data_IF_820823101193
#
_entry.id   IF_820823101193
#
_cell.length_a   1.000
_cell.length_b   1.000
_cell.length_c   1.000
_cell.angle_alpha   90.00
_cell.angle_beta   90.00
_cell.angle_gamma   90.00
#
_symmetry.space_group_name_H-M   'P 1'
#
loop_
_entity.id
_entity.type
_entity.pdbx_description
1 polymer ?
#
# COMPACT_ATOMS: atom_id res chain seq x y z
N UNK A 1 -47.45 57.62 -12.84
CA UNK A 1 -46.69 57.30 -11.72
C UNK A 1 -46.96 56.25 -11.40
N UNK A 2 -45.49 55.40 -10.84
CA UNK A 2 -45.08 54.04 -11.27
C UNK A 2 -45.45 53.02 -10.04
N UNK A 3 -46.33 52.16 -10.05
CA UNK A 3 -45.81 50.78 -9.58
C UNK A 3 -44.56 49.93 -9.16
N UNK A 4 -43.57 50.70 -8.04
CA UNK A 4 -42.63 49.52 -7.71
C UNK A 4 -43.26 48.42 -7.44
N UNK A 5 -42.70 47.28 -8.14
CA UNK A 5 -43.13 46.02 -7.63
C UNK A 5 -42.06 45.80 -7.07
N UNK A 6 -41.67 45.71 -5.52
CA UNK A 6 -41.11 45.22 -4.85
C UNK A 6 -40.64 43.60 -4.89
N UNK A 7 -39.83 43.14 -5.72
CA UNK A 7 -38.92 41.65 -5.88
C UNK A 7 -38.69 41.50 -4.37
N UNK A 8 -38.11 40.38 -4.12
CA UNK A 8 -37.56 39.77 -2.94
C UNK A 8 -36.11 39.96 -3.42
N UNK A 9 -35.15 40.57 -2.71
CA UNK A 9 -34.08 40.51 -3.48
C UNK A 9 -33.45 38.86 -2.36
N UNK A 10 -32.83 38.52 -3.22
CA UNK A 10 -32.32 37.04 -3.20
C UNK A 10 -31.25 37.63 -2.27
N UNK A 11 -30.91 36.88 -0.70
CA UNK A 11 -29.66 37.53 -0.05
C UNK A 11 -28.53 36.58 -0.66
N UNK A 12 -27.64 37.11 -1.11
CA UNK A 12 -26.57 36.28 -1.45
C UNK A 12 -25.76 35.04 -0.98
N UNK A 13 -25.91 35.02 0.35
CA UNK A 13 -25.85 33.81 1.78
C UNK A 13 -26.40 32.55 1.39
N UNK A 14 -27.39 32.65 1.03
CA UNK A 14 -28.39 31.80 1.00
C UNK A 14 -28.10 30.74 -0.66
N UNK A 15 -27.74 31.38 -1.60
CA UNK A 15 -27.32 30.64 -2.93
C UNK A 15 -26.04 29.91 -2.96
N UNK A 16 -25.29 30.82 -2.33
CA UNK A 16 -23.93 30.16 -1.56
C UNK A 16 -24.03 28.81 -1.11
N UNK A 17 -24.82 29.48 0.08
CA UNK A 17 -25.03 28.18 0.88
C UNK A 17 -25.67 26.65 0.45
N UNK A 18 -26.33 27.03 -0.61
CA UNK A 18 -27.21 25.91 -0.64
C UNK A 18 -26.01 25.11 -2.12
N UNK A 19 -25.27 25.66 -2.67
CA UNK A 19 -24.14 25.19 -3.52
C UNK A 19 -23.66 24.13 -3.07
N UNK A 20 -23.08 24.75 -1.31
CA UNK A 20 -22.27 24.10 -0.29
C UNK A 20 -23.01 22.78 -0.37
N UNK A 21 -24.08 22.87 -0.07
CA UNK A 21 -24.89 21.48 0.81
C UNK A 21 -24.87 20.83 -0.78
N UNK A 22 -25.26 21.25 -1.98
CA UNK A 22 -25.33 19.77 -3.23
C UNK A 22 -23.96 19.77 -3.36
N UNK A 23 -22.83 20.67 -3.19
CA UNK A 23 -21.60 19.51 -3.06
C UNK A 23 -21.12 18.81 -1.98
N UNK A 24 -20.94 18.90 -0.88
CA UNK A 24 -21.53 18.22 0.17
C UNK A 24 -22.06 16.84 -0.44
N UNK A 25 -22.99 17.14 -1.05
CA UNK A 25 -23.85 15.73 -1.07
C UNK A 25 -23.77 15.04 -2.47
N UNK A 26 -22.98 15.57 -3.00
CA UNK A 26 -22.17 14.68 -4.27
C UNK A 26 -21.27 14.19 -4.38
N UNK A 27 -20.06 14.89 -2.83
CA UNK A 27 -18.85 13.92 -2.36
C UNK A 27 -19.37 12.97 -1.77
N UNK A 28 -20.39 13.05 -0.95
CA UNK A 28 -21.52 11.60 -0.38
C UNK A 28 -21.23 10.56 -1.20
N UNK A 29 -21.96 10.62 -2.22
CA UNK A 29 -22.34 10.06 -3.74
C UNK A 29 -21.35 9.28 -4.21
N UNK A 30 -19.80 10.15 -4.51
CA UNK A 30 -19.11 9.77 -4.74
C UNK A 30 -18.19 8.85 -3.51
N UNK A 31 -18.27 8.99 -2.61
CA UNK A 31 -17.60 8.33 -1.51
C UNK A 31 -18.46 7.01 -1.64
N UNK A 32 -19.72 6.75 -1.69
CA UNK A 32 -20.75 5.52 -1.56
C UNK A 32 -20.28 4.50 -2.72
N UNK A 33 -19.06 5.12 -3.96
CA UNK A 33 -18.88 4.65 -5.00
C UNK A 33 -17.59 3.99 -4.85
N UNK A 34 -16.57 4.65 -3.67
CA UNK A 34 -15.26 4.65 -3.68
C UNK A 34 -15.26 3.10 -2.45
N UNK A 35 -16.38 2.84 -2.06
CA UNK A 35 -16.50 1.94 -0.94
C UNK A 35 -15.94 0.70 -1.49
N UNK A 36 -14.70 0.06 -0.61
CA UNK A 36 -14.22 -1.30 -0.32
C UNK A 36 -15.36 -2.55 -0.47
N UNK A 37 -16.32 -2.40 0.26
CA UNK A 37 -16.89 -3.41 0.72
C UNK A 37 -18.10 -3.50 -0.13
N UNK A 38 -18.31 -2.72 -1.59
CA UNK A 38 -19.39 -3.13 -2.41
C UNK A 38 -18.73 -4.04 -3.12
N UNK A 39 -19.89 -5.72 -2.76
CA UNK A 39 -19.93 -6.90 -3.40
C UNK A 39 -20.12 -6.41 -4.81
N UNK A 40 -18.69 -7.05 -5.86
CA UNK A 40 -19.23 -6.94 -7.35
C UNK A 40 -20.78 -7.28 -7.74
N UNK A 41 -21.96 -7.08 -8.09
CA UNK A 41 -22.85 -7.79 -8.58
C UNK A 41 -23.10 -7.79 -9.55
N UNK A 42 -22.50 -9.28 -9.93
CA UNK A 42 -22.45 -10.21 -11.58
C UNK A 42 -22.48 -11.97 -11.31
N UNK A 43 -23.45 -12.44 -11.79
CA UNK A 43 -23.25 -13.67 -12.69
C UNK A 43 -22.46 -14.28 -13.48
N UNK A 44 -21.40 -14.77 -14.03
CA UNK A 44 -20.66 -14.88 -15.12
C UNK A 44 -20.12 -16.33 -14.73
N UNK A 45 -20.83 -17.62 -16.12
CA UNK A 45 -20.28 -18.80 -16.02
C UNK A 45 -18.74 -18.91 -16.37
N UNK A 46 -18.19 -19.89 -15.93
CA UNK A 46 -16.19 -19.99 -16.23
C UNK A 46 -16.08 -20.18 -17.76
N UNK A 47 -16.05 -19.68 -18.54
CA UNK A 47 -15.23 -19.67 -20.39
C UNK A 47 -14.24 -19.65 -20.55
N UNK A 48 -13.68 -20.06 -20.87
CA UNK A 48 -11.77 -20.21 -21.21
C UNK A 48 -12.16 -18.82 -22.38
N UNK A 49 -11.50 -17.74 -22.01
CA UNK A 49 -10.94 -16.66 -22.95
C UNK A 49 -10.80 -16.95 -24.34
N UNK A 50 -11.93 -16.65 -25.25
CA UNK A 50 -11.43 -16.94 -26.80
C UNK A 50 -10.66 -15.93 -27.32
N UNK A 51 -9.90 -15.91 -28.54
CA UNK A 51 -9.24 -14.70 -28.88
C UNK A 51 -9.43 -13.60 -28.99
N UNK A 52 -10.50 -13.22 -29.39
CA UNK A 52 -11.23 -12.01 -28.96
C UNK A 52 -11.73 -11.57 -27.89
N UNK A 53 -11.64 -11.97 -26.47
CA UNK A 53 -12.01 -11.39 -25.22
C UNK A 53 -10.03 -11.39 -25.20
N UNK A 54 -9.33 -11.26 -25.04
CA UNK A 54 -7.71 -11.28 -24.87
C UNK A 54 -7.46 -9.62 -25.91
N UNK A 55 -7.83 -9.65 -26.73
CA UNK A 55 -8.08 -8.08 -27.19
C UNK A 55 -8.60 -7.20 -27.07
N UNK A 56 -9.81 -7.21 -26.24
CA UNK A 56 -10.06 -6.40 -25.29
C UNK A 56 -10.06 -6.36 -23.85
N UNK A 57 -9.08 -7.24 -23.38
CA UNK A 57 -8.19 -6.87 -21.94
C UNK A 57 -7.27 -6.04 -22.44
N UNK A 58 -6.35 -6.33 -23.66
CA UNK A 58 -5.22 -5.05 -23.68
C UNK A 58 -5.80 -4.05 -23.88
N UNK A 59 -6.44 -3.51 -24.53
CA UNK A 59 -7.25 -2.48 -25.05
C UNK A 59 -7.61 -2.04 -23.18
N UNK A 60 -8.41 -2.57 -22.41
CA UNK A 60 -8.92 -2.15 -21.08
C UNK A 60 -7.41 -2.02 -20.37
N UNK A 61 -6.24 -2.98 -20.53
CA UNK A 61 -5.42 -2.53 -19.30
C UNK A 61 -4.77 -1.13 -20.19
N UNK A 62 -4.84 -1.15 -21.31
CA UNK A 62 -4.29 0.45 -21.93
C UNK A 62 -5.20 1.29 -21.65
N UNK A 63 -6.17 1.44 -21.58
CA UNK A 63 -6.98 2.66 -21.41
C UNK A 63 -6.97 2.61 -19.57
N UNK A 64 -6.73 1.56 -18.35
CA UNK A 64 -6.88 1.76 -17.27
C UNK A 64 -5.36 2.89 -16.64
N UNK A 65 -3.91 2.41 -17.30
CA UNK A 65 -2.99 3.10 -17.19
C UNK A 65 -2.47 4.55 -18.03
N UNK A 66 -3.17 3.77 -18.97
CA UNK A 66 -3.04 5.45 -19.73
C UNK A 66 -3.94 6.69 -19.61
N UNK A 67 -5.38 6.17 -19.34
CA UNK A 67 -6.34 7.35 -19.73
C UNK A 67 -7.06 7.19 -18.54
N UNK A 68 -7.69 6.34 -17.65
CA UNK A 68 -8.76 6.79 -16.99
C UNK A 68 -8.08 6.75 -15.17
N UNK A 69 -7.21 6.43 -15.17
CA UNK A 69 -6.04 6.69 -13.63
C UNK A 69 -5.46 7.90 -13.61
N UNK A 70 -4.90 8.50 -14.91
CA UNK A 70 -4.47 10.00 -15.19
C UNK A 70 -5.81 11.36 -15.22
N UNK A 71 -6.66 10.42 -15.79
CA UNK A 71 -8.07 11.73 -15.46
C UNK A 71 -8.32 11.48 -14.32
N UNK A 72 -8.40 10.48 -13.27
CA UNK A 72 -8.67 10.28 -11.98
C UNK A 72 -7.60 11.32 -11.33
N UNK A 73 -6.76 11.21 -11.43
CA UNK A 73 -5.92 12.19 -10.72
C UNK A 73 -5.43 13.56 -11.17
N UNK A 74 -5.78 13.57 -12.74
CA UNK A 74 -5.85 15.55 -12.86
C UNK A 74 -7.07 15.99 -12.43
N UNK A 75 -8.41 14.91 -12.50
CA UNK A 75 -9.60 15.49 -11.43
C UNK A 75 -9.37 15.57 -10.36
N UNK A 76 -8.91 14.99 -9.41
CA UNK A 76 -8.16 15.18 -7.92
C UNK A 76 -7.43 17.03 -7.87
N UNK A 77 -6.44 16.62 -8.62
CA UNK A 77 -5.62 18.11 -9.07
C UNK A 77 -6.61 19.13 -8.72
N UNK A 78 -7.23 19.12 -9.57
CA UNK A 78 -7.90 20.64 -10.16
C UNK A 78 -9.75 20.55 -8.68
N UNK A 79 -9.91 19.38 -8.58
CA UNK A 79 -10.74 20.10 -7.43
C UNK A 79 -9.90 20.32 -6.05
N UNK A 80 -8.31 19.89 -6.03
CA UNK A 80 -7.40 20.62 -4.89
C UNK A 80 -7.39 22.05 -5.13
N UNK A 81 -6.58 22.50 -6.86
CA UNK A 81 -7.04 23.70 -6.77
C UNK A 81 -7.86 24.88 -6.78
N UNK A 82 -9.63 24.11 -7.01
CA UNK A 82 -10.49 24.52 -7.04
C UNK A 82 -10.77 25.30 -5.46
N UNK A 83 -10.38 24.81 -4.34
CA UNK A 83 -11.01 24.18 -3.08
C UNK A 83 -9.72 25.01 -2.55
N UNK A 84 -8.36 25.57 -2.80
CA UNK A 84 -7.38 25.91 -2.24
C UNK A 84 -7.95 27.12 -1.22
N UNK A 85 -7.77 27.02 -0.04
CA UNK A 85 -7.88 28.39 0.81
C UNK A 85 -7.87 29.62 0.64
N UNK A 86 -6.89 30.00 0.04
CA UNK A 86 -6.39 31.04 -0.26
C UNK A 86 -7.43 31.74 -1.49
N UNK A 87 -7.24 30.79 -2.82
CA UNK A 87 -8.50 31.09 -4.01
C UNK A 87 -9.96 31.06 -3.23
N UNK A 88 -9.97 30.30 -2.43
CA UNK A 88 -11.58 30.37 -2.06
C UNK A 88 -11.90 31.34 -1.60
N UNK A 89 -11.77 32.49 -1.11
CA UNK A 89 -12.04 33.92 -0.83
C UNK A 89 -12.76 34.85 -1.76
N UNK A 90 -12.31 34.51 -3.12
CA UNK A 90 -11.92 35.00 -4.24
C UNK A 90 -13.35 33.92 -5.23
N UNK A 91 -14.52 34.68 -5.78
CA UNK A 91 -15.42 33.49 -6.72
C UNK A 91 -15.83 32.57 -5.82
N UNK A 92 -15.97 32.28 -4.75
CA UNK A 92 -16.98 31.23 -4.33
C UNK A 92 -17.54 30.26 -4.90
N UNK A 93 -18.40 31.26 -5.41
CA UNK A 93 -19.95 30.60 -6.07
C UNK A 93 -19.58 29.69 -7.73
N UNK A 94 -18.54 30.53 -8.44
CA UNK A 94 -18.22 29.73 -9.73
C UNK A 94 -17.29 28.83 -9.49
N UNK A 95 -16.65 28.88 -8.68
CA UNK A 95 -15.69 27.39 -8.13
C UNK A 95 -16.31 26.21 -7.11
N UNK A 96 -17.76 26.71 -6.77
CA UNK A 96 -18.24 25.56 -6.13
C UNK A 96 -19.61 24.93 -7.34
N UNK A 97 -19.61 26.19 -8.29
CA UNK A 97 -20.89 25.47 -9.48
C UNK A 97 -19.45 24.87 -10.68
N UNK A 98 -18.55 24.91 -10.22
CA UNK A 98 -17.52 23.88 -10.94
C UNK A 98 -17.21 22.85 -10.65
N UNK A 99 -16.89 22.89 -9.37
CA UNK A 99 -16.90 21.39 -8.77
C UNK A 99 -18.42 20.57 -8.71
N UNK A 100 -19.02 21.40 -9.02
CA UNK A 100 -20.40 20.39 -9.42
C UNK A 100 -20.49 19.76 -10.59
N UNK A 101 -20.14 20.24 -11.67
CA UNK A 101 -19.80 19.76 -12.77
C UNK A 101 -18.82 18.76 -12.79
N UNK A 102 -17.60 19.20 -12.20
CA UNK A 102 -16.89 17.84 -12.51
C UNK A 102 -16.84 16.72 -11.70
N UNK A 103 -18.16 16.51 -10.39
CA UNK A 103 -18.49 15.29 -9.82
C UNK A 103 -18.95 14.17 -10.50
N UNK A 104 -19.92 14.37 -11.42
CA UNK A 104 -20.53 14.00 -12.40
C UNK A 104 -19.42 12.93 -13.55
N UNK A 105 -18.27 13.59 -13.89
CA UNK A 105 -17.53 13.06 -14.46
C UNK A 105 -16.54 12.15 -14.02
N UNK A 106 -16.19 12.50 -12.67
CA UNK A 106 -15.43 11.92 -11.32
C UNK A 106 -16.05 10.60 -11.24
N UNK A 107 -17.84 10.63 -11.69
CA UNK A 107 -18.36 9.52 -11.10
C UNK A 107 -18.53 8.88 -12.54
N UNK A 108 -18.51 9.04 -13.45
CA UNK A 108 -18.37 8.43 -14.40
C UNK A 108 -16.59 7.31 -14.69
N UNK A 109 -15.77 8.16 -14.32
CA UNK A 109 -14.49 7.83 -14.72
C UNK A 109 -14.30 6.28 -12.89
N UNK A 110 -14.63 6.84 -11.90
CA UNK A 110 -14.57 5.61 -11.12
C UNK A 110 -15.26 4.47 -11.39
N UNK A 111 -16.26 4.60 -12.08
CA UNK A 111 -16.81 3.72 -12.59
C UNK A 111 -16.38 2.75 -13.57
N UNK A 112 -15.84 3.64 -14.67
CA UNK A 112 -14.71 2.84 -15.64
C UNK A 112 -13.84 2.34 -15.24
N UNK A 113 -12.85 2.70 -13.95
CA UNK A 113 -11.98 2.23 -13.92
C UNK A 113 -11.92 0.85 -12.78
N UNK A 114 -13.47 0.62 -12.28
CA UNK A 114 -14.03 -0.81 -11.52
C UNK A 114 -14.05 -1.60 -12.62
N UNK A 115 -15.33 -1.10 -13.42
CA UNK A 115 -15.25 -2.05 -14.41
C UNK A 115 -14.30 -2.72 -15.64
N UNK A 116 -13.15 -1.94 -15.46
CA UNK A 116 -12.04 -2.07 -16.61
C UNK A 116 -11.37 -3.01 -15.70
N UNK A 117 -11.24 -3.04 -14.07
CA UNK A 117 -10.11 -4.35 -13.20
C UNK A 117 -11.28 -5.58 -13.22
N UNK A 118 -12.97 -5.27 -12.95
CA UNK A 118 -13.50 -6.54 -13.33
C UNK A 118 -13.35 -7.29 -14.22
N UNK A 119 -13.28 -6.75 -15.60
CA UNK A 119 -13.09 -7.49 -16.54
C UNK A 119 -11.65 -8.08 -17.07
N UNK A 120 -10.62 -6.85 -16.67
CA UNK A 120 -9.48 -8.17 -16.36
C UNK A 120 -8.62 -8.98 -15.85
N UNK A 121 -9.47 -9.16 -14.37
CA UNK A 121 -9.12 -10.10 -13.19
C UNK A 121 -10.45 -10.46 -13.00
N UNK A 122 -10.99 -11.72 -13.52
CA UNK A 122 -11.50 -12.24 -13.29
C UNK A 122 -11.49 -13.35 -11.78
N UNK A 123 -13.03 -13.10 -11.66
CA UNK A 123 -13.03 -13.79 -9.97
C UNK A 123 -12.43 -15.10 -9.47
N UNK A 124 -12.13 -16.17 -10.74
CA UNK A 124 -11.78 -17.15 -10.55
C UNK A 124 -10.48 -17.18 -10.61
N UNK A 125 -9.42 -16.06 -10.73
CA UNK A 125 -8.09 -16.15 -10.56
C UNK A 125 -7.09 -16.24 -9.72
N UNK A 126 -8.13 -16.74 -8.45
CA UNK A 126 -7.66 -17.51 -7.02
C UNK A 126 -7.71 -18.63 -7.03
N UNK A 127 -7.84 -19.58 -8.15
CA UNK A 127 -8.20 -21.10 -8.46
C UNK A 127 -7.67 -21.64 -9.57
N UNK A 128 -6.87 -20.66 -10.34
CA UNK A 128 -6.43 -21.65 -11.48
C UNK A 128 -4.74 -21.49 -11.10
N UNK A 129 -4.57 -23.00 -11.46
CA UNK A 129 -2.90 -23.08 -11.25
C UNK A 129 -2.06 -21.68 -11.95
N UNK A 130 -0.85 -21.56 -11.02
CA UNK A 130 -0.41 -20.45 -11.24
C UNK A 130 1.45 -20.65 -12.05
N UNK A 131 1.23 -22.03 -12.39
CA UNK A 131 2.46 -22.36 -12.71
C UNK A 131 3.11 -22.49 -14.43
N UNK A 132 1.70 -22.37 -14.79
CA UNK A 132 2.29 -22.32 -16.47
C UNK A 132 1.56 -20.52 -16.99
N UNK A 133 2.28 -19.68 -16.75
CA UNK A 133 1.37 -18.01 -17.00
C UNK A 133 3.09 -17.62 -17.69
N UNK A 134 4.17 -17.61 -17.72
CA UNK A 134 5.53 -16.99 -17.50
C UNK A 134 5.42 -15.87 -18.60
N UNK A 135 4.36 -17.19 -20.11
CA UNK A 135 4.35 -15.90 -21.05
C UNK A 135 3.39 -15.21 -21.40
N UNK A 136 2.56 -14.65 -20.09
CA UNK A 136 1.32 -14.08 -20.25
C UNK A 136 2.07 -12.54 -19.99
N UNK A 137 3.17 -12.00 -20.19
CA UNK A 137 3.50 -10.70 -19.13
C UNK A 137 2.08 -9.76 -18.56
N UNK A 138 2.03 -8.80 -18.65
CA UNK A 138 1.16 -8.17 -17.66
C UNK A 138 0.16 -8.86 -17.02
N UNK A 139 -0.26 -9.91 -17.54
CA UNK A 139 -1.57 -10.54 -17.58
C UNK A 139 -1.19 -12.00 -16.97
N UNK A 140 0.21 -12.04 -16.24
CA UNK A 140 0.44 -13.10 -15.05
C UNK A 140 -0.71 -12.74 -14.35
N UNK A 141 -1.33 -13.69 -13.74
CA UNK A 141 -2.33 -14.01 -12.32
C UNK A 141 -1.80 -13.33 -11.30
N UNK A 142 -0.65 -13.07 -10.86
CA UNK A 142 -0.56 -12.75 -9.48
C UNK A 142 -0.31 -11.49 -9.81
N UNK A 143 0.20 -10.58 -10.85
CA UNK A 143 -0.32 -9.39 -11.41
C UNK A 143 -1.30 -8.46 -11.47
N UNK A 144 -2.21 -9.66 -11.82
CA UNK A 144 -3.59 -8.87 -11.81
C UNK A 144 -4.16 -9.03 -10.41
N UNK A 145 -3.68 -9.74 -9.77
CA UNK A 145 -4.28 -9.84 -8.09
C UNK A 145 -3.58 -8.74 -7.73
N UNK A 146 -2.36 -8.21 -7.74
CA UNK A 146 -2.05 -7.17 -7.30
C UNK A 146 -2.00 -5.79 -7.86
N UNK A 147 -2.71 -5.44 -8.66
CA UNK A 147 -3.02 -4.46 -9.16
C UNK A 147 -4.63 -4.29 -8.89
N UNK A 148 -5.60 -5.24 -8.93
CA UNK A 148 -6.97 -5.11 -8.47
C UNK A 148 -7.05 -5.33 -6.89
N UNK A 149 -5.80 -5.63 -6.04
CA UNK A 149 -5.59 -5.18 -4.55
C UNK A 149 -5.31 -3.64 -4.62
N UNK A 150 -4.25 -3.04 -5.21
CA UNK A 150 -3.57 -1.90 -5.86
C UNK A 150 -4.49 -0.75 -5.99
N UNK A 151 -5.73 -1.25 -6.95
CA UNK A 151 -6.46 -0.40 -7.68
C UNK A 151 -7.57 -0.05 -6.34
N UNK A 152 -8.03 -1.14 -5.60
CA UNK A 152 -8.80 -0.98 -4.21
C UNK A 152 -8.48 0.43 -3.17
N UNK A 153 -6.53 -0.25 -2.81
CA UNK A 153 -6.10 0.50 -2.37
C UNK A 153 -5.98 2.08 -2.71
N UNK A 154 -6.04 1.89 -4.29
CA UNK A 154 -6.49 3.72 -4.56
C UNK A 154 -7.47 4.22 -4.54
N UNK A 155 -8.43 3.32 -4.62
CA UNK A 155 -10.19 3.84 -3.99
C UNK A 155 -10.62 4.26 -2.73
N UNK A 156 -9.59 3.82 -1.88
CA UNK A 156 -10.05 3.64 -0.41
C UNK A 156 -9.23 4.85 -0.17
N UNK A 157 -8.17 5.56 -0.84
CA UNK A 157 -7.08 6.69 -0.49
C UNK A 157 -8.02 8.13 -1.23
N UNK A 158 -8.92 7.84 -2.42
CA UNK A 158 -10.07 8.87 -3.03
C UNK A 158 -11.05 8.93 -1.96
N UNK A 159 -11.34 7.53 -1.04
CA UNK A 159 -12.19 7.90 -0.66
C UNK A 159 -12.09 8.34 0.73
N UNK A 160 -11.09 8.39 1.34
CA UNK A 160 -10.54 9.81 2.19
C UNK A 160 -10.74 10.89 1.94
N UNK A 161 -9.96 10.98 0.78
CA UNK A 161 -10.09 12.21 0.55
C UNK A 161 -11.13 13.12 -0.10
N UNK A 162 -12.03 12.81 -0.24
CA UNK A 162 -13.58 13.25 -0.60
C UNK A 162 -14.42 13.30 1.41
N UNK A 163 -13.93 12.40 1.87
CA UNK A 163 -14.29 12.83 3.36
C UNK A 163 -13.74 13.46 4.10
N UNK A 164 -12.70 13.86 3.67
CA UNK A 164 -11.67 15.32 4.17
C UNK A 164 -12.12 16.54 3.41
N UNK A 165 -12.25 16.39 2.08
CA UNK A 165 -12.94 17.82 1.66
C UNK A 165 -14.63 17.94 2.09
N UNK A 166 -15.36 16.95 2.14
CA UNK A 166 -16.59 17.00 2.95
C UNK A 166 -16.42 17.74 4.13
N UNK A 167 -15.30 17.37 5.04
CA UNK A 167 -15.16 17.67 5.88
C UNK A 167 -14.88 19.33 6.11
N UNK A 168 -14.13 19.96 5.33
CA UNK A 168 -13.45 21.27 5.31
C UNK A 168 -14.73 22.03 4.78
N UNK A 169 -15.27 21.28 3.95
CA UNK A 169 -16.78 22.51 3.04
C UNK A 169 -18.02 22.76 4.23
N UNK A 170 -17.73 21.30 5.33
CA UNK A 170 -18.93 21.67 6.26
C UNK A 170 -18.30 22.55 7.55
N UNK A 171 -17.40 22.76 7.25
CA UNK A 171 -16.37 23.50 8.60
C UNK A 171 -16.75 25.21 8.41
N UNK A 172 -16.02 25.47 6.80
CA UNK A 172 -16.68 26.52 6.05
C UNK A 172 -17.76 27.03 5.76
N UNK A 173 -18.60 25.88 6.18
CA UNK A 173 -20.16 26.53 6.29
C UNK A 173 -20.52 27.49 7.77
N UNK A 174 -19.86 26.69 8.49
CA UNK A 174 -19.67 26.69 9.58
C UNK A 174 -19.61 28.20 11.05
N UNK A 175 -18.09 28.72 10.08
CA UNK A 175 -17.75 29.91 10.41
C UNK A 175 -18.20 30.82 9.48
N UNK A 176 -18.67 31.15 8.64
CA UNK A 176 -19.82 32.25 8.14
C UNK A 176 -18.93 33.70 7.86
N UNK A 177 -17.84 33.45 7.47
CA UNK A 177 -16.64 34.43 7.41
C UNK A 177 -15.51 34.05 8.45
N UNK A 178 -15.45 33.34 9.66
CA UNK A 178 -14.47 33.38 10.34
C UNK A 178 -12.94 32.43 9.64
N UNK A 179 -12.06 32.40 10.26
CA UNK A 179 -10.44 31.77 9.50
C UNK A 179 -11.19 30.50 9.54
N UNK A 180 -10.95 29.67 8.47
CA UNK A 180 -10.44 28.34 8.72
C UNK A 180 -9.02 27.78 9.30
N UNK A 181 -9.73 27.06 10.05
CA UNK A 181 -8.24 26.30 11.38
C UNK A 181 -7.13 25.33 10.74
N UNK A 182 -5.75 26.33 10.67
CA UNK A 182 -4.80 25.79 9.88
C UNK A 182 -4.71 24.08 9.68
N UNK A 183 -5.09 23.63 10.76
CA UNK A 183 -5.63 22.10 10.92
C UNK A 183 -6.23 21.07 10.00
N UNK A 184 -7.59 22.11 10.04
CA UNK A 184 -8.55 21.28 8.93
C UNK A 184 -7.82 21.40 7.66
N UNK A 185 -7.42 22.75 6.87
CA UNK A 185 -6.70 22.64 5.58
C UNK A 185 -5.28 21.74 5.47
N UNK A 186 -4.49 21.71 6.73
CA UNK A 186 -3.24 20.77 6.46
C UNK A 186 -4.17 19.27 6.31
N UNK A 187 -5.09 18.84 6.95
CA UNK A 187 -5.75 17.62 6.63
C UNK A 187 -6.15 17.06 5.50
N UNK A 188 -7.05 18.17 5.12
CA UNK A 188 -7.54 18.17 3.39
C UNK A 188 -6.64 18.25 2.40
N UNK A 189 -5.38 18.64 2.41
CA UNK A 189 -4.25 18.78 1.72
C UNK A 189 -3.78 17.44 1.87
N UNK A 190 -3.34 16.67 2.90
CA UNK A 190 -2.36 15.61 3.05
C UNK A 190 -3.40 14.54 2.73
N UNK A 191 -4.90 14.38 2.83
CA UNK A 191 -5.42 13.40 2.06
C UNK A 191 -5.30 13.32 0.54
N UNK A 192 -5.67 14.68 0.00
CA UNK A 192 -5.34 14.78 -1.53
C UNK A 192 -4.25 14.54 -2.02
N UNK A 193 -2.86 14.73 -1.43
CA UNK A 193 -1.56 14.06 -1.62
C UNK A 193 -1.81 13.09 -1.92
N UNK A 194 -1.80 12.11 -0.90
CA UNK A 194 -1.69 10.72 -0.68
C UNK A 194 -2.73 10.40 -1.88
N UNK A 195 -4.27 10.45 -1.47
CA UNK A 195 -4.52 9.70 -3.18
C UNK A 195 -3.93 10.23 -4.58
N UNK A 196 -3.36 11.24 -4.86
CA UNK A 196 -2.45 11.84 -5.58
C UNK A 196 -1.59 10.76 -6.02
N UNK A 197 -0.84 10.30 -4.90
CA UNK A 197 0.45 9.64 -4.76
C UNK A 197 0.71 7.89 -5.00
N UNK A 198 -1.13 7.33 -4.16
CA UNK A 198 -1.87 6.55 -4.71
C UNK A 198 -2.21 6.04 -6.08
N UNK A 199 -2.57 6.79 -6.66
CA UNK A 199 -2.68 7.05 -8.28
C UNK A 199 -1.19 6.96 -8.99
N UNK A 200 -0.64 7.55 -8.65
CA UNK A 200 0.66 7.53 -9.40
C UNK A 200 1.58 6.22 -9.05
N UNK A 201 1.42 5.94 -7.92
CA UNK A 201 1.88 4.29 -7.87
C UNK A 201 1.24 2.99 -8.77
N UNK A 202 -0.19 3.21 -8.53
CA UNK A 202 -0.82 2.42 -9.16
C UNK A 202 -0.55 2.59 -11.08
N UNK A 203 -0.72 3.64 -11.47
CA UNK A 203 -0.30 3.59 -12.93
C UNK A 203 0.97 3.50 -13.17
N UNK A 204 2.41 3.40 -12.05
CA UNK A 204 3.75 3.01 -12.04
C UNK A 204 3.70 1.38 -12.04
N UNK A 205 2.66 0.97 -11.07
CA UNK A 205 2.87 -0.79 -11.21
C UNK A 205 2.00 -1.07 -11.98
N UNK A 206 1.12 -0.32 -12.95
CA UNK A 206 0.58 -1.06 -14.01
C UNK A 206 1.88 -1.13 -15.45
N UNK A 207 2.35 -0.09 -15.58
CA UNK A 207 3.41 0.16 -16.84
C UNK A 207 4.74 -0.36 -15.94
N UNK A 208 4.73 -0.64 -14.97
CA UNK A 208 6.42 -1.23 -14.32
C UNK A 208 6.62 -2.97 -14.42
N UNK A 209 7.97 -3.21 -14.47
CA UNK A 209 8.75 -4.10 -14.39
C UNK A 209 7.98 -5.06 -13.25
N UNK A 210 8.15 -6.53 -13.43
CA UNK A 210 8.38 -7.02 -12.13
C UNK A 210 9.10 -6.93 -10.88
N UNK A 211 10.07 -6.50 -11.28
CA UNK A 211 11.20 -5.90 -10.22
C UNK A 211 10.31 -4.33 -9.82
N UNK A 212 9.29 -3.80 -10.21
CA UNK A 212 9.15 -2.56 -9.69
C UNK A 212 7.44 -3.03 -8.59
N UNK A 213 7.01 -3.99 -8.98
CA UNK A 213 5.89 -4.65 -7.89
C UNK A 213 7.13 -5.49 -6.95
N UNK A 214 8.51 -6.13 -6.82
CA UNK A 214 8.94 -6.66 -5.89
C UNK A 214 9.50 -5.23 -5.24
N UNK A 215 10.40 -4.40 -5.72
CA UNK A 215 10.67 -3.49 -5.16
C UNK A 215 9.46 -2.14 -4.23
N UNK A 216 8.44 -2.31 -4.59
CA UNK A 216 6.70 -1.67 -3.55
C UNK A 216 6.83 -2.72 -2.46
N UNK A 217 6.67 -3.90 -2.94
CA UNK A 217 6.58 -4.99 -1.58
C UNK A 217 7.38 -4.90 -0.82
N UNK A 218 8.85 -5.01 -1.20
CA UNK A 218 10.16 -4.77 -0.51
C UNK A 218 10.35 -3.44 0.44
N UNK A 219 9.60 -2.17 -0.26
CA UNK A 219 9.54 -1.29 0.64
C UNK A 219 8.73 -1.70 1.89
N UNK A 220 7.12 -2.10 1.63
CA UNK A 220 6.17 -1.78 2.54
C UNK A 220 7.04 -2.66 3.97
N UNK A 221 7.60 -3.93 3.28
CA UNK A 221 8.26 -5.08 4.60
C UNK A 221 9.50 -3.83 5.43
N UNK A 222 10.08 -3.54 4.64
CA UNK A 222 11.20 -2.53 5.12
C UNK A 222 10.54 -1.51 6.70
N UNK A 223 10.07 -0.86 5.71
CA UNK A 223 9.07 0.12 6.46
C UNK A 223 8.66 -0.58 7.82
N UNK A 224 7.85 -1.72 7.63
CA UNK A 224 7.00 -2.77 9.32
C UNK A 224 7.96 -2.99 10.20
N UNK A 225 9.48 -3.45 9.15
CA UNK A 225 10.64 -4.12 9.67
C UNK A 225 11.31 -3.13 10.45
N UNK A 226 11.43 -1.81 10.26
CA UNK A 226 11.76 -0.68 10.77
C UNK A 226 11.00 -0.18 12.07
N UNK A 227 9.87 -0.13 12.34
CA UNK A 227 9.16 0.45 12.90
C UNK A 227 9.23 -0.79 14.42
N UNK A 228 9.03 -2.26 14.30
CA UNK A 228 9.45 -3.16 14.48
C UNK A 228 10.41 -3.27 15.48
N UNK A 229 11.61 -3.03 15.12
CA UNK A 229 13.04 -2.86 14.99
C UNK A 229 12.86 -1.49 16.10
N UNK A 230 12.68 -0.54 15.78
CA UNK A 230 12.63 0.58 16.60
C UNK A 230 11.67 -0.11 18.06
N UNK A 231 10.49 -0.75 18.15
CA UNK A 231 10.01 -1.13 19.37
C UNK A 231 11.02 -2.24 20.30
N UNK A 232 11.62 -3.05 19.60
CA UNK A 232 12.22 -4.18 19.87
C UNK A 232 13.74 -3.19 21.06
N UNK A 233 14.17 -2.37 19.99
CA UNK A 233 15.22 -1.33 20.48
C UNK A 233 14.94 -0.36 21.80
N UNK A 234 13.46 -0.13 21.75
CA UNK A 234 12.99 0.34 23.26
C UNK A 234 12.75 -1.16 24.08
N UNK A 235 12.26 -1.81 23.93
CA UNK A 235 11.77 -2.66 25.39
C UNK A 235 13.48 -3.58 25.53
N UNK A 236 14.57 -3.64 24.72
CA UNK A 236 15.62 -4.36 24.97
C UNK A 236 16.60 -3.09 26.29
N UNK A 237 16.05 -2.35 25.92
CA UNK A 237 16.70 -1.01 26.49
C UNK A 237 16.17 -0.21 27.61
N UNK A 238 16.59 -0.29 29.28
CA UNK A 238 15.26 -0.10 29.95
C UNK A 238 16.14 1.10 30.10
N UNK A 239 16.96 2.01 29.55
CA UNK A 239 16.83 3.43 29.70
C UNK A 239 16.88 4.27 28.11
N UNK A 240 16.08 3.85 26.99
CA UNK A 240 15.83 4.12 25.78
C UNK A 240 14.94 5.15 26.48
N UNK A 241 14.91 6.45 26.08
CA UNK A 241 13.49 7.15 25.84
C UNK A 241 12.50 6.77 25.26
N UNK A 242 11.48 6.25 25.78
CA UNK A 242 10.13 5.71 25.15
C UNK A 242 9.62 6.29 24.05
N UNK A 243 9.80 6.20 22.84
CA UNK A 243 9.42 6.74 21.97
C UNK A 243 8.21 6.02 20.96
N UNK A 244 7.99 4.95 21.17
CA UNK A 244 6.98 4.33 20.60
C UNK A 244 7.20 2.85 21.37
N UNK A 245 6.94 2.61 22.26
CA UNK A 245 6.58 1.79 23.71
C UNK A 245 5.55 1.83 23.72
N UNK A 246 4.73 0.29 23.06
CA UNK A 246 3.27 -0.20 23.66
C UNK A 246 3.50 -0.89 24.82
N UNK A 247 4.87 -1.83 25.00
CA UNK A 247 4.97 -2.71 26.17
C UNK A 247 5.70 -1.83 27.20
N UNK A 248 5.84 -2.65 28.38
CA UNK A 248 6.87 -2.12 29.11
C UNK A 248 8.39 -2.93 28.75
N UNK A 249 9.71 -2.26 28.95
CA UNK A 249 10.85 -2.62 29.03
C UNK A 249 10.98 -4.28 29.75
N UNK A 250 12.12 -5.09 28.79
CA UNK A 250 12.15 -6.50 29.51
C UNK A 250 13.30 -6.27 30.89
N UNK A 251 12.53 -7.01 31.91
CA UNK A 251 13.50 -7.01 33.19
C UNK A 251 14.35 -7.98 33.26
N UNK A 252 14.06 -9.35 32.91
CA UNK A 252 14.58 -10.98 32.86
C UNK A 252 15.93 -10.40 32.05
N UNK A 253 17.60 -10.63 32.16
CA UNK A 253 18.59 -10.93 31.46
C UNK A 253 18.58 -11.76 30.55
N UNK A 254 17.90 -13.33 31.10
CA UNK A 254 17.97 -14.21 29.93
C UNK A 254 16.73 -13.97 28.94
N UNK A 255 15.87 -13.33 28.92
CA UNK A 255 15.29 -12.95 27.87
C UNK A 255 15.45 -11.81 26.75
N UNK A 256 15.84 -10.73 27.76
CA UNK A 256 17.22 -9.61 27.40
C UNK A 256 17.86 -10.16 26.49
N UNK A 257 18.57 -10.74 26.55
CA UNK A 257 19.51 -11.87 25.96
C UNK A 257 19.39 -12.09 24.45
N UNK A 258 17.73 -13.08 24.54
CA UNK A 258 17.04 -13.28 23.35
C UNK A 258 16.68 -12.04 22.85
N UNK A 259 16.03 -11.12 22.98
CA UNK A 259 15.83 -9.79 22.75
C UNK A 259 16.97 -9.15 21.96
N UNK A 260 18.39 -9.03 21.77
CA UNK A 260 19.24 -8.52 21.34
C UNK A 260 19.50 -9.80 20.41
N UNK A 261 19.36 -10.74 20.46
CA UNK A 261 19.91 -11.66 19.43
C UNK A 261 18.36 -11.34 18.10
N UNK A 262 17.25 -11.54 18.71
CA UNK A 262 16.09 -11.37 17.66
C UNK A 262 16.44 -9.89 17.03
N UNK A 263 16.39 -8.93 17.67
CA UNK A 263 17.54 -7.78 16.86
C UNK A 263 18.12 -7.60 15.85
N UNK A 264 19.11 -8.72 16.22
CA UNK A 264 20.18 -9.02 14.90
C UNK A 264 19.37 -9.63 13.54
N UNK A 265 18.41 -10.39 14.12
CA UNK A 265 17.50 -11.15 13.15
C UNK A 265 16.71 -10.31 12.24
N UNK A 266 16.05 -9.56 12.70
CA UNK A 266 15.58 -8.49 12.05
C UNK A 266 16.47 -7.66 11.31
N UNK A 267 17.58 -6.51 11.92
CA UNK A 267 18.34 -5.93 10.94
C UNK A 267 18.43 -7.12 10.03
N UNK A 268 19.18 -8.19 9.71
CA UNK A 268 19.80 -9.18 8.62
C UNK A 268 18.74 -8.87 7.58
N UNK A 269 17.41 -9.64 8.03
CA UNK A 269 15.67 -9.49 7.51
C UNK A 269 15.60 -8.17 6.73
N UNK A 270 15.57 -6.92 7.41
CA UNK A 270 15.82 -5.70 6.23
C UNK A 270 16.56 -5.72 5.54
N UNK A 271 18.16 -6.01 5.76
CA UNK A 271 18.83 -6.00 4.42
C UNK A 271 18.85 -6.71 3.29
N UNK A 272 17.99 -7.69 3.14
CA UNK A 272 17.43 -9.04 2.30
C UNK A 272 16.30 -8.01 1.59
N UNK A 273 15.53 -7.50 2.10
CA UNK A 273 14.39 -6.48 1.21
C UNK A 273 14.80 -5.12 0.95
N UNK A 274 15.83 -4.63 1.99
CA UNK A 274 16.77 -3.18 1.22
C UNK A 274 17.36 -3.34 0.21
N UNK A 275 17.78 -5.05 -0.48
CA UNK A 275 18.46 -4.98 -1.53
C UNK A 275 17.26 -5.14 -2.92
N UNK A 276 16.28 -4.97 -2.88
CA UNK A 276 15.24 -4.82 -4.13
C UNK A 276 15.45 -3.06 -4.30
N UNK A 277 15.14 -2.22 -3.18
CA UNK A 277 15.76 -0.95 -3.63
C UNK A 277 16.06 0.00 -5.08
N UNK A 278 15.20 1.11 -5.56
CA UNK A 278 15.84 1.89 -6.26
C UNK A 278 17.58 1.74 -6.31
N UNK A 279 18.62 1.98 -5.22
CA UNK A 279 19.70 1.57 -4.79
C UNK A 279 20.58 0.32 -5.23
N UNK A 280 19.62 -0.47 -5.28
CA UNK A 280 20.04 -2.00 -5.19
C UNK A 280 19.90 -2.30 -6.60
N UNK A 281 18.67 -3.43 -7.01
CA UNK A 281 18.39 -4.18 -8.10
C UNK A 281 17.46 -3.19 -8.77
N UNK A 282 17.02 -2.41 -8.29
CA UNK A 282 15.67 -1.52 -9.21
C UNK A 282 16.16 -0.58 -9.35
N UNK A 283 17.55 -0.25 -9.66
CA UNK A 283 18.07 1.09 -10.63
C UNK A 283 18.87 0.61 -11.67
N UNK A 284 18.55 -0.19 -12.31
CA UNK A 284 18.66 -0.89 -13.70
C UNK A 284 17.65 -1.00 -14.29
N UNK A 285 17.66 -0.45 -15.82
CA UNK A 285 16.77 -0.86 -16.37
C UNK A 285 16.25 -2.11 -16.96
N UNK A 286 16.49 -2.68 -16.49
CA UNK A 286 15.65 -4.56 -17.00
C UNK A 286 14.57 -4.55 -17.90
N UNK A 287 14.71 -5.78 -18.25
CA UNK A 287 13.44 -6.66 -18.69
C UNK A 287 11.98 -6.67 -18.15
N UNK A 288 10.72 -5.92 -18.86
CA UNK A 288 9.72 -5.76 -18.07
C UNK A 288 8.93 -7.09 -17.20
N UNK A 289 9.56 -8.41 -17.74
CA UNK A 289 8.86 -9.68 -17.56
C UNK A 289 10.09 -10.09 -17.67
N UNK A 290 10.11 -11.46 -16.74
CA UNK A 290 11.10 -12.56 -16.20
C UNK A 290 10.43 -13.33 -16.92
N UNK A 291 10.70 -14.51 -16.97
CA UNK A 291 10.52 -15.98 -17.00
C UNK A 291 9.90 -16.63 -15.75
N UNK A 292 9.66 -15.95 -14.23
CA UNK A 292 9.21 -16.19 -13.39
C UNK A 292 7.73 -17.01 -13.98
N UNK A 293 7.06 -17.60 -12.90
CA UNK A 293 5.29 -17.62 -13.18
C UNK A 293 5.07 -16.78 -12.08
N UNK A 294 3.22 -16.94 -11.90
CA UNK A 294 3.06 -16.01 -10.85
C UNK A 294 2.90 -16.99 -9.59
N UNK A 295 3.14 -17.95 -9.24
CA UNK A 295 3.80 -18.64 -7.98
C UNK A 295 4.74 -18.02 -7.37
N UNK A 296 5.91 -18.14 -8.37
CA UNK A 296 7.38 -17.18 -8.36
C UNK A 296 7.26 -16.74 -7.73
N UNK A 297 6.67 -14.98 -9.00
CA UNK A 297 6.61 -14.35 -8.67
C UNK A 297 6.29 -14.09 -7.24
N UNK A 298 4.91 -14.56 -6.85
CA UNK A 298 4.07 -14.10 -5.51
C UNK A 298 5.24 -14.33 -4.45
N UNK A 299 5.66 -15.73 -4.68
CA UNK A 299 6.77 -16.31 -3.65
C UNK A 299 7.54 -15.37 -2.73
N UNK A 300 8.27 -14.52 -3.73
CA UNK A 300 8.81 -13.32 -3.53
C UNK A 300 8.31 -12.44 -2.74
N UNK A 301 7.48 -11.55 -3.53
CA UNK A 301 6.28 -10.46 -2.82
C UNK A 301 5.61 -10.43 -1.69
N UNK A 302 5.45 -11.99 -1.83
CA UNK A 302 4.67 -12.39 0.16
C UNK A 302 5.77 -12.71 0.96
N UNK A 303 7.30 -12.94 0.53
CA UNK A 303 8.23 -13.20 1.83
C UNK A 303 8.04 -12.36 2.82
N UNK A 304 7.55 -10.99 2.43
CA UNK A 304 8.30 -10.01 3.46
C UNK A 304 6.78 -9.93 4.52
N UNK A 305 5.76 -10.21 4.11
CA UNK A 305 4.64 -10.68 5.01
C UNK A 305 4.73 -11.71 6.07
N UNK A 306 5.16 -12.60 5.88
CA UNK A 306 5.48 -13.90 6.33
C UNK A 306 6.99 -13.66 7.24
N UNK A 307 7.64 -13.20 6.86
CA UNK A 307 8.74 -12.20 7.76
C UNK A 307 8.52 -11.51 8.67
N UNK A 308 7.82 -11.02 8.74
CA UNK A 308 6.96 -9.67 9.45
C UNK A 308 6.51 -10.04 10.12
N UNK A 309 5.29 -11.17 9.88
CA UNK A 309 4.41 -12.12 10.80
C UNK A 309 5.25 -13.00 11.61
N UNK A 310 6.48 -13.61 11.53
CA UNK A 310 7.59 -14.19 12.32
C UNK A 310 8.24 -13.32 13.54
N UNK A 311 8.54 -12.33 12.92
CA UNK A 311 8.88 -11.44 13.91
C UNK A 311 8.43 -10.38 14.62
N UNK A 312 6.83 -10.13 13.99
CA UNK A 312 5.80 -9.95 15.43
C UNK A 312 5.29 -11.30 16.27
N UNK A 313 5.50 -12.43 15.93
CA UNK A 313 5.53 -13.64 16.22
C UNK A 313 6.79 -13.71 17.72
N UNK A 314 7.89 -13.56 17.44
CA UNK A 314 8.97 -13.64 18.48
C UNK A 314 8.52 -12.63 19.29
N UNK A 315 8.33 -11.28 18.64
CA UNK A 315 8.58 -9.80 20.13
C UNK A 315 7.04 -10.33 21.21
N UNK A 316 5.77 -10.77 20.66
CA UNK A 316 4.90 -11.35 21.57
C UNK A 316 5.65 -12.30 22.29
N UNK A 317 6.37 -13.19 22.12
CA UNK A 317 6.39 -14.31 22.88
C UNK A 317 7.82 -13.57 23.46
N UNK A 318 8.54 -12.90 23.36
CA UNK A 318 9.53 -11.83 24.19
C UNK A 318 8.61 -11.52 25.85
N UNK A 319 7.80 -9.97 25.29
CA UNK A 319 7.19 -9.92 26.38
C UNK A 319 5.99 -10.90 27.28
N UNK A 320 5.44 -11.98 26.42
CA UNK A 320 4.99 -13.15 27.38
C UNK A 320 5.81 -13.88 28.52
N UNK A 321 7.18 -14.18 27.86
CA UNK A 321 8.48 -14.93 28.41
C UNK A 321 8.76 -14.21 29.67
N UNK A 322 8.97 -12.64 29.50
CA UNK A 322 9.06 -11.76 30.49
C UNK A 322 8.54 -11.44 31.30
N UNK A 323 7.20 -11.49 31.17
CA UNK A 323 5.78 -11.21 32.09
C UNK A 323 5.56 -12.51 33.27
N UNK A 324 5.99 -13.73 32.50
CA UNK A 324 5.66 -14.87 33.37
C UNK A 324 7.11 -15.59 33.54
N UNK A 325 8.12 -14.51 33.50
CA UNK A 325 9.17 -15.58 34.31
C UNK A 325 9.85 -15.78 35.48
N UNK A 326 9.45 -17.37 35.55
CA UNK A 326 10.12 -18.07 36.19
C UNK A 326 8.51 -18.31 36.92
N UNK A 327 7.24 -17.97 36.81
CA UNK A 327 6.14 -18.45 36.81
C UNK A 327 6.01 -19.52 35.83
N UNK A 328 6.08 -19.64 34.72
CA UNK A 328 5.55 -20.74 33.72
C UNK A 328 6.53 -20.68 33.00
N UNK A 329 6.77 -21.78 32.65
CA UNK A 329 7.96 -22.67 31.19
C UNK A 329 7.65 -21.40 30.13
N UNK A 330 9.57 -21.40 29.56
CA UNK A 330 9.60 -20.21 28.67
C UNK A 330 8.95 -21.44 27.57
N UNK A 331 7.89 -20.84 26.38
CA UNK A 331 7.62 -21.34 24.94
C UNK A 331 8.87 -21.51 24.31
N UNK A 332 9.57 -22.27 24.62
CA UNK A 332 10.88 -22.85 23.86
C UNK A 332 10.52 -23.07 22.43
N UNK A 333 9.28 -23.66 22.08
CA UNK A 333 8.89 -24.27 21.28
C UNK A 333 8.13 -23.24 19.94
N UNK A 334 7.25 -22.38 20.64
CA UNK A 334 6.82 -21.54 19.88
C UNK A 334 8.08 -20.63 18.96
N UNK A 335 9.14 -19.94 19.93
CA UNK A 335 10.40 -19.45 19.95
C UNK A 335 11.36 -19.98 18.32
N UNK A 336 11.02 -21.48 18.77
CA UNK A 336 12.31 -22.32 17.78
C UNK A 336 11.28 -22.23 16.28
N UNK A 337 9.88 -22.54 16.43
CA UNK A 337 9.31 -22.71 15.35
C UNK A 337 9.22 -21.51 14.08
N UNK A 338 9.27 -20.12 14.91
CA UNK A 338 9.00 -18.54 14.68
C UNK A 338 9.96 -18.53 14.18
N UNK A 339 11.75 -18.97 14.41
CA UNK A 339 12.85 -18.77 14.49
C UNK A 339 13.36 -19.55 12.32
N UNK A 340 12.47 -20.73 12.86
CA UNK A 340 12.90 -21.71 11.78
C UNK A 340 12.08 -21.40 9.91
N UNK A 341 10.64 -20.56 10.75
CA UNK A 341 10.32 -19.58 9.80
C UNK A 341 10.15 -19.01 9.46
N UNK A 342 11.07 -18.25 9.91
CA UNK A 342 11.67 -17.13 9.09
C UNK A 342 12.74 -17.62 8.12
N UNK A 343 13.42 -18.63 8.35
CA UNK A 343 14.49 -18.99 7.35
C UNK A 343 13.75 -19.28 5.93
N UNK A 344 12.83 -20.39 6.24
CA UNK A 344 11.79 -20.98 5.30
C UNK A 344 11.44 -19.77 4.21
N UNK A 345 10.66 -18.70 4.69
CA UNK A 345 9.87 -17.54 4.30
C UNK A 345 11.27 -16.98 3.31
N UNK A 346 12.13 -17.14 3.24
CA UNK A 346 13.00 -16.34 2.57
C UNK A 346 13.99 -16.93 1.85
N UNK A 347 14.05 -18.49 2.04
CA UNK A 347 14.94 -19.37 1.13
C UNK A 347 14.36 -19.56 0.02
N UNK A 348 13.26 -19.65 -0.29
CA UNK A 348 12.83 -19.88 -1.14
C UNK A 348 12.42 -18.65 -2.24
N UNK A 349 12.26 -17.17 -2.19
CA UNK A 349 12.50 -16.14 -2.74
C UNK A 349 14.09 -15.62 -3.01
N UNK A 350 15.29 -15.88 -1.90
CA UNK A 350 16.41 -15.84 -2.28
C UNK A 350 16.97 -16.75 -3.59
N UNK A 351 16.65 -17.52 -3.59
CA UNK A 351 16.76 -18.95 -4.94
C UNK A 351 16.30 -18.40 -6.12
N UNK A 352 14.63 -17.88 -6.12
CA UNK A 352 13.85 -17.02 -7.28
C UNK A 352 14.78 -15.91 -7.68
N UNK A 353 15.28 -15.08 -6.45
CA UNK A 353 16.21 -14.12 -7.09
C UNK A 353 17.11 -14.23 -7.68
N UNK A 354 18.04 -15.03 -7.44
CA UNK A 354 19.47 -15.43 -7.50
C UNK A 354 19.39 -16.05 -8.93
N UNK A 355 18.12 -16.89 -9.34
CA UNK A 355 17.86 -17.60 -10.80
C UNK A 355 17.22 -16.65 -11.83
N UNK A 356 16.01 -15.47 -11.22
CA UNK A 356 15.68 -15.08 -12.33
C UNK A 356 15.63 -13.37 -12.25
N UNK A 357 16.49 -12.61 -11.38
CA UNK A 357 16.70 -11.53 -11.22
C UNK A 357 18.17 -10.77 -11.77
N UNK A 358 18.79 -12.17 -11.28
CA UNK A 358 20.22 -11.46 -10.92
C UNK A 358 20.85 -12.11 -12.60
N UNK A 359 20.35 -12.72 -12.98
CA UNK A 359 20.60 -12.97 -14.69
C UNK A 359 20.87 -11.71 -15.30
N UNK A 360 19.14 -10.96 -15.08
CA UNK A 360 19.27 -9.72 -15.58
C UNK A 360 20.01 -8.69 -15.73
N UNK A 361 20.87 -8.71 -14.56
CA UNK A 361 21.62 -7.50 -13.91
C UNK A 361 22.95 -6.95 -15.49
N UNK A 362 23.10 -6.11 -15.47
CA UNK A 362 23.96 -5.60 -16.40
C UNK A 362 25.38 -5.58 -16.14
N UNK A 363 25.88 -6.87 -16.47
CA UNK A 363 27.31 -7.38 -16.82
C UNK A 363 27.87 -8.44 -15.51
N UNK A 364 28.71 -9.33 -15.82
CA UNK A 364 29.31 -10.40 -15.14
C UNK A 364 30.22 -9.45 -13.62
N UNK A 365 30.23 -8.37 -13.62
CA UNK A 365 30.44 -7.97 -12.28
C UNK A 365 29.71 -7.89 -11.47
N UNK A 366 28.34 -7.16 -11.62
CA UNK A 366 27.61 -6.86 -10.92
C UNK A 366 26.72 -8.09 -10.42
N UNK A 367 26.80 -8.96 -11.65
CA UNK A 367 25.69 -10.45 -11.27
C UNK A 367 26.72 -11.33 -10.23
N UNK A 368 28.15 -11.53 -10.10
CA UNK A 368 29.48 -11.74 -9.26
C UNK A 368 28.88 -10.81 -7.97
N UNK A 369 28.77 -9.73 -7.72
CA UNK A 369 28.61 -9.05 -6.29
C UNK A 369 27.38 -10.15 -6.07
N UNK A 370 26.34 -9.77 -6.62
CA UNK A 370 24.89 -10.14 -5.93
C UNK A 370 24.84 -11.73 -5.57
N UNK A 371 25.45 -12.46 -6.25
CA UNK A 371 25.63 -14.07 -6.23
C UNK A 371 26.49 -13.88 -4.62
N UNK A 372 27.24 -13.46 -4.73
CA UNK A 372 28.77 -13.23 -3.38
C UNK A 372 27.49 -12.71 -2.07
N UNK A 373 26.73 -11.72 -2.87
CA UNK A 373 26.23 -11.13 -1.58
C UNK A 373 24.93 -11.57 -0.26
N UNK A 374 24.26 -12.33 -1.51
CA UNK A 374 23.31 -13.25 -1.35
C UNK A 374 23.65 -14.32 -0.11
N UNK A 375 25.25 -15.54 -1.00
CA UNK A 375 25.19 -16.12 -0.10
C UNK A 375 25.97 -15.60 0.99
N UNK A 376 26.91 -14.59 1.18
CA UNK A 376 27.33 -14.34 2.39
C UNK A 376 25.90 -14.01 3.33
N UNK A 377 24.89 -13.04 3.25
CA UNK A 377 23.63 -13.07 3.63
C UNK A 377 23.20 -14.26 4.12
N UNK A 378 22.55 -15.09 3.32
CA UNK A 378 22.28 -16.83 3.82
C UNK A 378 22.91 -17.42 4.44
N UNK A 379 24.73 -17.09 4.84
CA UNK A 379 25.34 -17.80 5.78
C UNK A 379 24.88 -16.62 7.40
N UNK A 380 24.75 -15.59 6.91
CA UNK A 380 24.51 -15.04 8.21
C UNK A 380 23.24 -14.98 8.74
N UNK A 381 22.20 -15.16 8.02
CA UNK A 381 20.59 -15.11 8.72
C UNK A 381 20.74 -16.55 9.45
N UNK A 382 21.12 -17.67 8.73
CA UNK A 382 21.51 -19.45 9.54
C UNK A 382 22.13 -19.26 10.37
N UNK A 383 23.22 -18.54 10.61
CA UNK A 383 23.99 -18.69 11.77
C UNK A 383 23.34 -17.38 12.86
N UNK A 384 22.38 -15.86 12.84
CA UNK A 384 21.68 -15.98 13.66
C UNK A 384 20.49 -16.46 14.36
N UNK A 385 19.88 -17.25 13.35
CA UNK A 385 19.00 -18.00 13.79
C UNK A 385 19.34 -19.32 14.28
N UNK A 386 20.96 -20.19 14.20
CA UNK A 386 20.88 -20.63 14.97
C UNK A 386 21.52 -20.04 16.38
N UNK A 387 22.07 -19.17 16.64
CA UNK A 387 22.49 -18.73 18.04
C UNK A 387 21.47 -18.47 18.80
N UNK A 388 20.14 -18.00 17.59
CA UNK A 388 18.98 -17.61 18.74
C UNK A 388 17.75 -18.83 19.14
N UNK A 389 17.79 -19.81 18.57
CA UNK A 389 17.64 -21.39 18.79
C UNK A 389 18.69 -21.85 20.02
N UNK A 390 19.74 -21.73 19.67
CA UNK A 390 20.76 -22.08 21.22
C UNK A 390 20.68 -21.57 22.23
N UNK A 391 20.09 -20.41 22.30
CA UNK A 391 19.91 -19.54 23.61
C UNK A 391 18.27 -19.88 23.90
N UNK A 392 17.57 -20.23 22.96
CA UNK A 392 16.32 -20.42 23.54
C UNK A 392 16.42 -21.85 24.00
N UNK A 393 17.45 -22.80 24.08
CA UNK A 393 17.14 -24.27 24.44
C UNK A 393 17.79 -24.44 26.09
N UNK A 394 18.34 -23.00 26.23
CA UNK A 394 19.15 -22.59 27.28
C UNK A 394 17.88 -22.09 28.84
N UNK A 395 16.70 -21.57 28.31
CA UNK A 395 15.79 -21.10 28.94
C UNK A 395 15.01 -22.20 29.91
#
# INVERSE_FOLDING_TARGET
>A
MESSSDRPVDQPGSELQHLRDLVILGFKDLMRKCDPDRIPTWEVSPTVPDDGVMDSRDILYDQLHSTLLPLLKDHIITLSTLLDPMSMQEESELKLRRVLEIQPEFNGNITQIRSAVDAICPQYLSTMSQTDDQELKQFKVYRLLEIEKQVCVTLDEVYHSFKAISSYMKRMKLLAGGSVNNLDVMWYLHWTERAVAAIGLTIRLLKGSELDVVNECAKDTVFRIEYLLATLLDIVNPNAPLRYALDPPLTHQPIMELGKLAILIVQISRLFFEKFSKHGMNGQTLQLFTQMNSEQLGCICQSGEKVFANHVKIWKLLCSADADFGENPVDSRSFIEAAEDLVSAVEAPSRLVVLHLVPLLDGHPKQTFYLAWFATWNTSIKTAIHNFVEAVNQL
#
